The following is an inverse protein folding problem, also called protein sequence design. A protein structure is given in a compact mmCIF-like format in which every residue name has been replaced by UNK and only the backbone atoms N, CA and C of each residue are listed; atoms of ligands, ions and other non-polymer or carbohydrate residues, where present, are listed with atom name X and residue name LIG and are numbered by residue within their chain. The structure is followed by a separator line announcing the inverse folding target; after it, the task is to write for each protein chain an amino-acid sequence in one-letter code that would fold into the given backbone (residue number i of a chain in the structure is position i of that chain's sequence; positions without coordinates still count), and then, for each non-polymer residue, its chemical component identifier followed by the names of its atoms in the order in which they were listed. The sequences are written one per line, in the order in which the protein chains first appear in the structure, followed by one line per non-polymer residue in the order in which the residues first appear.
data_IF_109024636194
#
_entry.id   IF_109024636194
#
_cell.length_a   1.000
_cell.length_b   1.000
_cell.length_c   1.000
_cell.angle_alpha   90.00
_cell.angle_beta   90.00
_cell.angle_gamma   90.00
#
_symmetry.space_group_name_H-M   'P 1'
#
loop_
_entity.id
_entity.type
_entity.pdbx_description
1 polymer ?
#
# COMPACT_ATOMS: atom_id res chain seq x y z
N UNK A 1 -8.40 6.76 -1.16
CA UNK A 1 -7.63 5.59 -1.21
C UNK A 1 -8.19 4.24 -1.12
N UNK A 2 -7.88 3.12 -1.98
CA UNK A 2 -8.64 2.05 -2.40
C UNK A 2 -6.83 0.91 -1.38
N UNK A 3 -7.63 0.44 -0.56
CA UNK A 3 -6.84 -0.77 0.40
C UNK A 3 -7.00 -2.04 -0.22
N UNK A 4 -6.02 -2.32 -0.77
CA UNK A 4 -6.19 -3.79 -1.32
C UNK A 4 -6.34 -4.85 0.28
N UNK A 5 -6.86 -6.04 -0.32
CA UNK A 5 -6.73 -6.93 0.91
C UNK A 5 -7.01 -8.09 0.36
N UNK A 6 -6.79 -9.41 0.88
CA UNK A 6 -6.71 -10.90 0.62
C UNK A 6 -6.23 -11.34 -1.01
N UNK A 7 -6.55 -11.89 -1.51
CA UNK A 7 -6.33 -12.10 -2.88
C UNK A 7 -5.78 -11.25 -3.47
N UNK A 8 -6.52 -10.07 -4.27
CA UNK A 8 -5.82 -8.97 -5.01
C UNK A 8 -4.98 -8.55 -4.08
N UNK A 9 -4.26 -8.29 -3.22
CA UNK A 9 -3.24 -7.87 -2.47
C UNK A 9 -1.77 -8.75 -2.56
N UNK A 10 -2.20 -10.13 -2.48
CA UNK A 10 -1.29 -11.18 -2.76
C UNK A 10 -0.51 -10.83 -4.35
N UNK A 11 -1.75 -10.89 -5.37
CA UNK A 11 -1.36 -10.28 -7.03
C UNK A 11 -0.97 -9.27 -7.17
N UNK A 12 -1.25 -8.04 -6.34
CA UNK A 12 -0.62 -6.81 -6.38
C UNK A 12 1.16 -6.98 -6.11
N UNK A 13 1.00 -7.61 -5.22
CA UNK A 13 2.32 -7.35 -4.39
C UNK A 13 3.64 -8.47 -5.40
N UNK A 14 3.02 -9.23 -6.09
CA UNK A 14 3.83 -10.40 -6.77
C UNK A 14 4.38 -9.33 -8.02
N UNK A 15 3.50 -9.22 -8.96
CA UNK A 15 3.68 -8.09 -9.66
C UNK A 15 4.53 -6.85 -9.35
N UNK A 16 3.81 -6.17 -8.57
CA UNK A 16 4.88 -5.13 -8.05
C UNK A 16 6.38 -5.35 -8.04
N UNK A 17 6.95 -6.50 -7.05
CA UNK A 17 7.91 -7.13 -6.51
C UNK A 17 9.08 -7.70 -7.76
N UNK A 18 8.02 -8.35 -8.41
CA UNK A 18 8.58 -8.87 -10.06
C UNK A 18 8.84 -7.35 -11.20
N UNK A 19 8.06 -6.45 -11.07
CA UNK A 19 7.95 -5.30 -11.72
C UNK A 19 9.63 -4.55 -11.30
N UNK A 20 9.95 -4.37 -10.07
CA UNK A 20 10.82 -4.00 -9.57
C UNK A 20 12.05 -3.56 -9.51
N UNK A 21 11.85 -5.46 -9.63
CA UNK A 21 13.64 -6.23 -9.20
C UNK A 21 14.13 -6.72 -10.27
N UNK A 22 13.81 -7.27 -11.19
CA UNK A 22 13.83 -7.66 -12.47
C UNK A 22 13.50 -7.30 -14.08
N UNK A 23 11.85 -8.11 -13.91
CA UNK A 23 11.47 -7.72 -15.33
C UNK A 23 9.81 -8.30 -15.10
N UNK A 24 9.01 -7.38 -15.39
CA UNK A 24 7.42 -7.91 -15.60
C UNK A 24 7.42 -9.39 -15.66
N UNK A 25 6.30 -9.93 -14.65
CA UNK A 25 5.53 -11.18 -14.51
C UNK A 25 5.00 -11.30 -15.80
N UNK A 26 4.94 -12.58 -16.67
CA UNK A 26 4.16 -13.33 -17.62
C UNK A 26 3.13 -13.88 -16.99
N UNK A 27 2.11 -13.96 -17.59
CA UNK A 27 0.87 -14.81 -17.03
C UNK A 27 0.87 -15.90 -17.10
N UNK A 28 1.34 -16.13 -17.73
CA UNK A 28 1.92 -18.11 -17.47
C UNK A 28 2.58 -18.21 -16.29
N UNK A 29 3.36 -17.65 -16.12
CA UNK A 29 4.12 -17.46 -14.75
C UNK A 29 3.83 -17.15 -13.81
N UNK A 30 2.22 -16.61 -13.83
CA UNK A 30 1.32 -15.62 -13.27
C UNK A 30 0.82 -17.27 -12.36
N UNK A 31 0.20 -17.52 -13.69
CA UNK A 31 -0.62 -18.65 -13.42
C UNK A 31 -0.11 -19.99 -12.85
N UNK A 32 1.31 -20.10 -13.09
CA UNK A 32 2.08 -21.52 -12.24
C UNK A 32 1.52 -21.31 -10.82
N UNK A 33 2.00 -19.54 -10.10
CA UNK A 33 2.00 -19.68 -9.11
C UNK A 33 0.19 -19.63 -7.99
N UNK A 34 -0.59 -19.94 -9.26
CA UNK A 34 -2.18 -19.64 -8.04
C UNK A 34 -2.52 -20.89 -8.56
N UNK A 35 -3.44 -22.06 -7.90
CA UNK A 35 -4.14 -23.23 -8.37
C UNK A 35 -5.47 -23.06 -9.04
N UNK A 36 -5.72 -21.90 -8.57
CA UNK A 36 -7.22 -21.36 -8.85
C UNK A 36 -7.41 -20.21 -10.03
N UNK A 37 -7.44 -20.65 -11.40
CA UNK A 37 -7.40 -20.13 -12.65
C UNK A 37 -8.11 -18.95 -12.20
N UNK A 38 -9.84 -19.11 -12.35
CA UNK A 38 -10.73 -18.66 -12.24
C UNK A 38 -10.88 -17.24 -11.54
N UNK A 39 -10.04 -17.44 -10.16
CA UNK A 39 -10.04 -16.60 -8.96
C UNK A 39 -8.74 -15.51 -9.32
N UNK A 40 -7.89 -16.23 -10.29
CA UNK A 40 -6.92 -15.24 -10.42
C UNK A 40 -6.65 -14.47 -11.66
N UNK A 41 -8.21 -14.79 -12.08
CA UNK A 41 -8.76 -13.58 -13.54
C UNK A 41 -9.94 -12.48 -13.07
N UNK A 42 -10.37 -13.31 -12.31
CA UNK A 42 -11.43 -12.15 -11.03
C UNK A 42 -10.34 -10.83 -10.41
N UNK A 43 -9.72 -11.59 -9.42
CA UNK A 43 -8.87 -10.09 -9.14
C UNK A 43 -7.67 -10.08 -9.90
N UNK A 44 -7.18 -10.42 -11.20
CA UNK A 44 -6.67 -9.25 -11.99
C UNK A 44 -7.11 -8.77 -13.06
N UNK A 45 -8.57 -9.05 -13.13
CA UNK A 45 -9.74 -7.89 -13.67
C UNK A 45 -10.11 -6.84 -12.96
N UNK A 46 -10.23 -7.03 -11.09
CA UNK A 46 -10.32 -6.54 -10.38
C UNK A 46 -8.83 -4.73 -9.96
N UNK A 47 -8.08 -5.54 -10.15
CA UNK A 47 -6.95 -4.56 -10.13
C UNK A 47 -6.71 -3.69 -11.51
N UNK A 48 -6.78 -4.41 -12.77
CA UNK A 48 -7.13 -3.60 -13.84
C UNK A 48 -7.66 -2.34 -13.58
N UNK A 49 -9.34 -2.96 -13.22
CA UNK A 49 -10.60 -1.66 -13.00
C UNK A 49 -10.02 -0.54 -12.17
N UNK A 50 -9.00 -0.75 -11.50
CA UNK A 50 -8.58 0.16 -10.36
C UNK A 50 -7.14 0.86 -10.41
N UNK A 51 -6.86 0.70 -12.08
CA UNK A 51 -5.64 1.17 -13.31
C UNK A 51 -4.21 1.22 -12.07
N UNK A 52 -4.35 -0.30 -11.36
CA UNK A 52 -3.28 -0.50 -10.69
C UNK A 52 -2.35 -0.99 -11.80
N UNK A 53 -2.73 -1.79 -12.47
CA UNK A 53 -1.67 -2.82 -13.01
C UNK A 53 -2.09 -2.60 -15.22
N UNK A 54 -1.53 -3.25 -15.67
CA UNK A 54 -1.88 -3.10 -17.21
C UNK A 54 -0.95 -4.21 -17.96
N UNK A 55 -1.61 -4.37 -18.93
CA UNK A 55 -1.28 -5.66 -20.02
C UNK A 55 -0.54 -5.11 -21.01
N UNK A 56 0.63 -5.80 -21.43
CA UNK A 56 1.49 -5.49 -22.71
C UNK A 56 0.94 -6.52 -23.60
N UNK A 57 1.86 -6.45 -25.18
CA UNK A 57 1.25 -7.54 -26.18
C UNK A 57 1.67 -8.82 -25.76
N UNK A 58 2.59 -8.94 -24.85
CA UNK A 58 3.10 -10.31 -24.94
C UNK A 58 2.79 -10.96 -23.54
N UNK A 59 2.02 -10.33 -22.72
CA UNK A 59 0.65 -10.60 -21.52
C UNK A 59 1.45 -10.53 -20.57
N UNK A 60 2.56 -9.94 -20.25
CA UNK A 60 3.81 -9.49 -19.19
C UNK A 60 2.72 -8.64 -18.46
N UNK A 61 2.28 -8.50 -17.05
CA UNK A 61 1.86 -7.72 -16.45
C UNK A 61 2.81 -6.15 -16.14
N UNK A 62 2.20 -5.29 -16.38
CA UNK A 62 3.16 -4.00 -15.84
C UNK A 62 2.10 -2.86 -14.51
N UNK A 63 2.98 -2.92 -14.04
CA UNK A 63 2.46 -1.25 -13.19
C UNK A 63 2.35 0.34 -13.92
N UNK A 64 1.14 0.27 -13.46
CA UNK A 64 0.67 2.27 -14.15
C UNK A 64 1.42 2.91 -13.20
N UNK A 65 1.48 3.89 -13.62
CA UNK A 65 1.78 5.28 -12.58
C UNK A 65 1.19 5.29 -11.27
N UNK A 66 -0.09 4.74 -11.11
CA UNK A 66 -1.01 4.70 -9.94
C UNK A 66 -0.48 3.36 -9.11
N UNK A 67 0.08 2.18 -9.81
CA UNK A 67 0.31 1.05 -9.04
C UNK A 67 1.61 0.89 -8.32
N UNK A 68 2.42 1.98 -9.28
CA UNK A 68 3.86 2.39 -8.87
C UNK A 68 4.13 2.96 -7.25
N UNK A 69 2.97 3.92 -7.57
CA UNK A 69 2.61 5.19 -6.46
C UNK A 69 1.64 4.79 -5.05
N UNK A 70 1.18 3.12 -5.55
CA UNK A 70 0.14 2.40 -4.68
C UNK A 70 0.98 2.31 -3.09
N UNK A 71 1.68 1.65 -2.82
CA UNK A 71 2.69 1.67 -1.75
C UNK A 71 3.24 2.37 -1.00
N UNK A 72 3.24 3.26 -1.59
CA UNK A 72 4.37 5.05 -1.12
C UNK A 72 3.07 5.64 -0.51
N UNK A 73 2.15 5.81 -1.33
CA UNK A 73 0.79 6.39 -0.83
C UNK A 73 -0.47 5.61 0.79
N UNK A 74 0.24 4.43 0.21
CA UNK A 74 -0.74 3.86 1.24
C UNK A 74 0.35 3.94 2.54
N UNK A 75 1.47 3.73 2.31
CA UNK A 75 2.42 3.95 3.69
C UNK A 75 2.27 6.07 4.25
N UNK A 76 2.36 6.56 2.91
CA UNK A 76 2.05 7.88 3.65
C UNK A 76 0.37 8.37 4.72
N UNK A 77 -0.67 7.39 3.77
CA UNK A 77 -1.18 7.42 4.78
C UNK A 77 -1.35 6.84 5.94
N UNK A 78 -0.96 5.94 6.34
CA UNK A 78 -0.82 4.80 7.84
C UNK A 78 0.11 5.95 8.28
N UNK A 79 0.65 7.05 7.77
CA UNK A 79 1.83 7.69 8.60
C UNK A 79 1.26 8.74 9.16
N UNK A 80 0.60 9.58 8.23
CA UNK A 80 -0.36 10.64 8.35
C UNK A 80 -1.27 10.35 9.60
N UNK A 81 -2.17 8.93 9.68
CA UNK A 81 -2.98 8.60 10.80
C UNK A 81 -2.53 8.13 12.05
N UNK A 82 -1.37 7.90 12.06
CA UNK A 82 -0.61 7.77 13.25
C UNK A 82 0.23 8.50 13.64
N UNK A 83 0.67 9.76 13.11
CA UNK A 83 1.30 10.81 13.78
C UNK A 83 -0.41 11.67 14.03
N UNK A 84 -1.71 11.82 13.60
CA UNK A 84 -2.62 12.47 14.26
C UNK A 84 -3.32 11.97 15.26
N UNK A 85 -3.04 10.37 15.31
CA UNK A 85 -3.50 9.42 16.97
C UNK A 85 -3.04 9.98 17.45
N UNK A 86 -1.60 9.44 17.55
CA UNK A 86 -0.12 9.43 18.31
C UNK A 86 0.60 10.57 19.10
N UNK A 87 0.62 11.56 17.79
CA UNK A 87 1.56 12.27 18.07
C UNK A 87 1.27 13.62 18.71
N UNK A 88 -0.11 14.03 18.26
CA UNK A 88 -0.60 14.78 18.94
C UNK A 88 -1.23 15.09 20.16
N UNK A 89 -1.62 14.09 20.59
CA UNK A 89 -2.19 13.89 22.35
C UNK A 89 -0.90 13.80 23.12
N UNK A 90 0.32 13.17 22.57
CA UNK A 90 1.50 13.36 23.14
C UNK A 90 1.99 14.34 23.20
N UNK A 91 2.59 15.46 22.14
CA UNK A 91 2.58 16.48 22.09
C UNK A 91 2.03 17.31 23.34
N UNK A 92 0.57 17.32 23.11
CA UNK A 92 -0.20 18.34 24.31
C UNK A 92 0.13 17.98 25.79
N UNK A 93 -0.09 16.79 26.10
CA UNK A 93 0.21 16.40 27.05
C UNK A 93 2.08 16.67 27.76
N UNK A 94 2.64 16.67 27.11
CA UNK A 94 3.86 17.14 27.31
C UNK A 94 3.95 18.78 27.38
N UNK A 95 3.03 19.51 26.63
CA UNK A 95 3.28 20.69 26.77
C UNK A 95 2.42 21.28 28.22
N UNK A 96 1.33 20.72 28.37
CA UNK A 96 0.79 20.54 29.60
C UNK A 96 1.05 20.11 31.20
N UNK A 97 1.87 19.47 30.75
CA UNK A 97 3.15 18.82 31.98
C UNK A 97 4.19 19.90 32.29
N UNK A 98 4.40 20.42 31.00
CA UNK A 98 5.75 21.58 31.08
C UNK A 98 5.05 22.82 31.57
N UNK A 99 3.91 23.22 31.37
CA UNK A 99 3.20 24.20 31.68
C UNK A 99 2.88 24.22 33.47
N UNK A 100 2.19 22.97 33.71
CA UNK A 100 2.27 22.62 35.48
C UNK A 100 3.32 22.95 36.00
N UNK A 101 4.65 22.30 35.52
CA UNK A 101 5.57 22.43 36.57
C UNK A 101 6.16 23.80 36.70
N UNK A 102 5.92 24.41 35.65
CA UNK A 102 6.68 25.83 35.24
C UNK A 102 5.63 26.79 36.53
N UNK A 103 4.26 26.30 36.42
CA UNK A 103 3.34 27.36 37.09
C UNK A 103 3.62 26.91 39.33
N UNK A 104 3.93 25.84 38.97
CA UNK A 104 4.24 25.22 40.52
C UNK A 104 5.92 25.37 41.19
N UNK A 105 6.76 25.56 39.93
CA UNK A 105 8.10 26.36 40.13
C UNK A 105 7.81 27.82 40.48
N UNK A 106 6.99 28.53 39.97
CA UNK A 106 7.08 29.82 40.12
C UNK A 106 6.22 30.06 41.44
N UNK A 107 5.60 29.88 42.35
CA UNK A 107 5.03 29.70 43.58
C UNK A 107 5.76 29.26 44.60
#
# INVERSE_FOLDING_TARGET
MVILVGSPKKIFKIIYDRYNSKAPINSDELESLFSNRQELESDLNYLKSLELIDCDYNWNYLLTAKGRMYFKLKLQYYFDTAVKSIFCPIVVAFITTLITLWLKGSL
#
